data_IF_587677171297
#
_entry.id   IF_587677171297
#
_cell.length_a   1.000
_cell.length_b   1.000
_cell.length_c   1.000
_cell.angle_alpha   90.00
_cell.angle_beta   90.00
_cell.angle_gamma   90.00
#
_symmetry.space_group_name_H-M   'P 1'
#
loop_
_entity.id
_entity.type
_entity.pdbx_description
1 polymer ?
#
# COMPACT_ATOMS: atom_id res chain seq x y z
N UNK A 1 -33.59 -22.46 29.08
CA UNK A 1 -33.18 -23.22 29.91
C UNK A 1 -31.94 -23.63 29.88
N UNK A 2 -30.86 -23.72 30.61
CA UNK A 2 -29.33 -24.03 30.22
C UNK A 2 -29.44 -25.89 30.94
N UNK A 3 -29.00 -26.52 31.00
CA UNK A 3 -28.51 -27.94 31.53
C UNK A 3 -28.27 -27.81 32.58
N UNK A 4 -29.17 -28.35 33.47
CA UNK A 4 -28.72 -28.65 35.22
C UNK A 4 -27.61 -29.33 35.21
N UNK A 5 -26.25 -28.99 35.96
CA UNK A 5 -25.48 -30.19 35.92
C UNK A 5 -23.73 -29.65 36.72
N UNK A 6 -23.42 -28.38 35.84
CA UNK A 6 -22.27 -27.79 35.73
C UNK A 6 -21.62 -26.57 37.34
N UNK A 7 -22.06 -27.28 38.19
CA UNK A 7 -21.04 -26.73 39.43
C UNK A 7 -21.32 -27.83 40.51
N UNK A 8 -20.57 -27.93 40.85
CA UNK A 8 -19.74 -28.29 42.79
C UNK A 8 -18.12 -28.80 42.51
N UNK A 9 -17.39 -27.48 43.28
CA UNK A 9 -16.82 -27.87 44.10
C UNK A 9 -14.76 -27.85 43.77
N UNK A 10 -14.70 -26.60 43.24
CA UNK A 10 -13.02 -25.97 43.60
C UNK A 10 -13.18 -25.78 45.34
N UNK A 11 -12.31 -26.59 45.65
CA UNK A 11 -12.08 -26.64 46.86
C UNK A 11 -11.43 -25.41 47.89
N UNK A 12 -11.84 -24.66 48.42
CA UNK A 12 -11.50 -23.39 49.24
C UNK A 12 -10.72 -23.88 50.40
N UNK A 13 -9.43 -24.21 49.79
CA UNK A 13 -8.38 -24.05 51.14
C UNK A 13 -7.54 -22.89 51.21
N UNK A 14 -7.94 -22.36 52.58
CA UNK A 14 -7.34 -21.17 52.63
C UNK A 14 -6.26 -21.93 53.24
N UNK A 15 -5.42 -21.38 52.97
CA UNK A 15 -3.39 -21.30 53.51
C UNK A 15 -2.40 -21.26 52.64
N UNK A 16 -2.09 -20.07 52.11
CA UNK A 16 -1.08 -19.12 52.05
C UNK A 16 -1.06 -18.28 51.56
N UNK A 17 -0.13 -17.10 52.52
CA UNK A 17 0.47 -15.89 51.90
C UNK A 17 1.22 -16.16 50.73
N UNK A 18 1.07 -15.79 49.47
CA UNK A 18 1.68 -15.44 48.45
C UNK A 18 0.91 -14.49 47.64
N UNK A 19 2.12 -13.45 47.97
CA UNK A 19 1.75 -11.84 46.89
C UNK A 19 0.33 -11.42 46.23
N UNK A 20 -0.17 -11.11 47.06
CA UNK A 20 -1.00 -10.28 46.37
C UNK A 20 -0.98 -9.29 45.96
N UNK A 21 0.55 -8.86 45.22
CA UNK A 21 1.25 -7.60 45.25
C UNK A 21 2.08 -7.58 43.82
N UNK A 22 1.25 -7.93 42.43
CA UNK A 22 2.33 -8.24 41.01
C UNK A 22 1.21 -7.85 39.88
N UNK A 23 -0.01 -7.91 40.13
CA UNK A 23 -0.84 -7.61 38.72
C UNK A 23 -0.78 -6.67 38.47
N UNK A 24 -0.78 -5.52 38.32
CA UNK A 24 -0.95 -3.98 38.57
C UNK A 24 0.39 -3.43 37.99
N UNK A 25 1.54 -4.13 38.27
CA UNK A 25 2.58 -3.08 38.25
C UNK A 25 3.41 -3.78 36.58
N UNK A 26 2.77 -4.97 35.95
CA UNK A 26 3.53 -5.28 34.60
C UNK A 26 2.59 -5.18 33.43
N UNK A 27 2.19 -4.25 33.10
CA UNK A 27 1.93 -3.24 31.62
C UNK A 27 2.88 -2.50 31.48
N UNK A 28 3.88 -2.90 31.75
CA UNK A 28 5.17 -2.61 31.12
C UNK A 28 5.45 -1.68 29.67
N UNK A 29 5.76 -0.71 29.32
CA UNK A 29 5.74 0.13 27.93
C UNK A 29 5.54 -1.40 26.40
N UNK A 30 6.08 -1.80 26.82
CA UNK A 30 6.18 -3.08 25.69
C UNK A 30 4.46 -3.62 25.55
N UNK A 31 3.35 -3.82 26.44
CA UNK A 31 2.49 -3.80 26.20
C UNK A 31 1.35 -2.75 25.63
N UNK A 32 1.90 -1.73 26.30
CA UNK A 32 1.26 -0.24 25.71
C UNK A 32 1.62 -0.03 24.15
N UNK A 33 2.90 -0.25 23.54
CA UNK A 33 3.05 -0.31 22.41
C UNK A 33 2.39 -1.20 21.62
N UNK A 34 2.17 -2.29 22.24
CA UNK A 34 1.18 -3.65 21.57
C UNK A 34 -0.29 -2.86 21.61
N UNK A 35 -0.79 -2.45 22.18
CA UNK A 35 -2.18 -2.13 22.76
C UNK A 35 -2.09 -0.90 21.46
N UNK A 36 -1.32 -0.04 21.53
CA UNK A 36 -1.21 1.16 20.44
C UNK A 36 -1.31 0.45 18.56
N UNK A 37 -0.22 -0.39 18.90
CA UNK A 37 0.02 -1.25 17.33
C UNK A 37 -1.95 -1.90 17.00
N UNK A 38 -2.16 -2.24 17.64
CA UNK A 38 -3.27 -3.50 17.62
C UNK A 38 -4.44 -2.59 16.98
N UNK A 39 -5.19 -1.08 17.90
CA UNK A 39 -5.76 0.08 17.99
C UNK A 39 -5.48 0.82 16.54
N UNK A 40 -4.36 0.98 16.50
CA UNK A 40 -4.00 1.63 14.84
C UNK A 40 -4.43 0.58 13.92
N UNK A 41 -4.16 -0.49 13.75
CA UNK A 41 -4.35 -1.79 12.76
C UNK A 41 -5.80 -2.33 12.97
N UNK A 42 -6.09 -1.59 13.49
CA UNK A 42 -7.95 -1.99 13.80
C UNK A 42 -8.32 -0.71 13.03
N UNK A 43 -8.30 0.59 13.25
CA UNK A 43 -8.33 1.80 12.87
C UNK A 43 -8.47 1.91 11.32
N UNK A 44 -7.00 1.46 10.89
CA UNK A 44 -6.49 1.32 9.66
C UNK A 44 -7.58 0.82 8.80
N UNK A 45 -8.01 -0.50 9.27
CA UNK A 45 -8.95 -1.41 8.71
C UNK A 45 -10.59 -0.95 8.26
N UNK A 46 -11.09 -0.44 9.42
CA UNK A 46 -12.31 0.85 9.54
C UNK A 46 -11.85 1.94 8.17
N UNK A 47 -10.47 2.71 8.09
CA UNK A 47 -10.57 3.72 7.04
C UNK A 47 -10.18 3.18 5.49
N UNK A 48 -10.23 1.58 5.62
CA UNK A 48 -9.84 1.37 4.59
C UNK A 48 -11.13 0.84 4.03
N UNK A 49 -11.82 0.07 4.63
CA UNK A 49 -12.87 -0.50 4.53
C UNK A 49 -14.32 0.95 3.74
N UNK A 50 -13.74 1.67 4.57
CA UNK A 50 -14.93 2.96 4.54
C UNK A 50 -14.50 3.51 2.91
N UNK A 51 -12.96 3.73 2.69
CA UNK A 51 -12.90 4.37 1.28
C UNK A 51 -13.13 3.19 0.19
N UNK A 52 -13.25 2.02 0.84
CA UNK A 52 -13.33 0.73 -0.67
C UNK A 52 -14.47 0.73 -0.56
N UNK A 53 -15.65 1.12 0.23
CA UNK A 53 -17.21 1.37 0.32
C UNK A 53 -17.58 2.54 -0.68
N UNK A 54 -17.05 3.49 -0.29
CA UNK A 54 -16.85 4.81 -1.24
C UNK A 54 -16.53 4.55 -2.59
N UNK A 55 -15.09 3.67 -2.97
CA UNK A 55 -15.18 3.71 -4.15
C UNK A 55 -16.03 2.25 -4.82
N UNK A 56 -16.82 1.26 -4.42
CA UNK A 56 -16.83 0.31 -5.47
C UNK A 56 -17.92 0.33 -4.58
N UNK A 57 -19.19 0.46 -3.81
CA UNK A 57 -20.37 0.60 -3.14
C UNK A 57 -20.35 -0.96 -2.80
N UNK A 58 -21.79 -1.14 -2.89
CA UNK A 58 -22.36 -2.79 -2.31
C UNK A 58 -22.25 -3.70 -3.47
N UNK A 59 -22.30 -2.82 -5.17
CA UNK A 59 -22.43 -3.57 -5.98
C UNK A 59 -20.92 -3.83 -6.65
N UNK A 60 -19.85 -3.30 -6.28
CA UNK A 60 -18.58 -3.68 -7.07
C UNK A 60 -18.27 -2.63 -7.69
N UNK A 61 -19.25 -1.82 -7.75
CA UNK A 61 -19.07 -0.73 -9.48
C UNK A 61 -18.06 0.40 -9.01
N UNK A 62 -17.59 0.78 -9.52
CA UNK A 62 -17.24 2.64 -9.23
C UNK A 62 -18.63 3.68 -8.89
N UNK A 63 -18.49 4.03 -7.83
CA UNK A 63 -19.25 5.11 -7.86
C UNK A 63 -19.33 6.52 -8.15
N UNK A 64 -18.13 6.75 -9.18
CA UNK A 64 -18.30 7.94 -10.07
C UNK A 64 -17.93 7.77 -11.33
N UNK A 65 -18.22 8.27 -12.38
CA UNK A 65 -17.98 7.98 -13.49
C UNK A 65 -16.47 7.95 -14.03
N UNK A 66 -16.03 6.73 -14.36
CA UNK A 66 -14.51 6.63 -14.91
C UNK A 66 -14.26 7.39 -16.05
N UNK A 67 -14.68 7.75 -16.65
CA UNK A 67 -14.72 8.23 -17.92
C UNK A 67 -14.20 9.92 -17.78
N UNK A 68 -15.01 10.64 -16.87
CA UNK A 68 -14.45 12.22 -16.65
C UNK A 68 -13.26 12.11 -15.72
N UNK A 69 -12.01 12.86 -16.34
CA UNK A 69 -10.69 12.93 -15.88
C UNK A 69 -11.06 13.76 -14.33
N UNK A 70 -11.88 14.58 -14.51
CA UNK A 70 -11.97 16.15 -13.17
C UNK A 70 -12.50 14.94 -11.60
N UNK A 71 -13.60 14.17 -12.01
CA UNK A 71 -14.18 13.57 -11.01
C UNK A 71 -13.58 12.30 -10.55
N UNK A 72 -12.05 11.88 -11.49
CA UNK A 72 -11.49 11.24 -11.26
C UNK A 72 -10.43 11.50 -10.57
N UNK A 73 -9.75 12.69 -11.00
CA UNK A 73 -8.83 13.17 -9.72
C UNK A 73 -9.09 13.42 -8.89
N UNK A 74 -10.38 14.24 -8.49
CA UNK A 74 -11.14 14.57 -7.22
C UNK A 74 -11.62 14.24 -6.41
N UNK A 75 -11.97 12.68 -6.77
CA UNK A 75 -11.81 11.10 -5.67
C UNK A 75 -10.78 10.77 -5.52
N UNK A 76 -9.47 10.60 -5.87
CA UNK A 76 -8.05 10.33 -5.62
C UNK A 76 -7.67 10.90 -4.80
N UNK A 77 -7.70 12.02 -5.10
CA UNK A 77 -7.20 12.89 -3.95
C UNK A 77 -7.89 12.88 -2.67
N UNK A 78 -9.44 13.14 -2.60
CA UNK A 78 -9.57 12.89 -1.24
C UNK A 78 -9.91 11.67 -0.79
N UNK A 79 -9.77 10.64 -1.14
CA UNK A 79 -9.59 9.07 -0.78
C UNK A 79 -7.89 8.89 -0.23
N UNK A 80 -7.11 9.64 -0.90
CA UNK A 80 -5.77 10.04 -0.63
C UNK A 80 -5.67 10.70 0.80
N UNK A 81 -6.19 11.66 0.79
CA UNK A 81 -6.30 13.39 2.16
C UNK A 81 -6.92 12.29 3.19
N UNK A 82 -7.53 11.07 3.33
CA UNK A 82 -8.31 10.20 4.32
C UNK A 82 -7.33 9.69 4.94
N UNK A 83 -6.33 8.81 4.07
CA UNK A 83 -5.57 7.56 4.56
C UNK A 83 -4.19 8.44 5.06
N UNK A 84 -3.66 10.03 4.48
CA UNK A 84 -3.04 11.11 5.09
C UNK A 84 -3.39 11.38 5.93
N UNK A 85 -4.40 11.69 6.49
CA UNK A 85 -5.19 12.01 7.71
C UNK A 85 -5.42 10.98 9.06
N UNK A 86 -5.48 9.87 8.67
CA UNK A 86 -4.80 8.96 9.49
C UNK A 86 -3.63 8.43 9.79
N UNK A 87 -2.72 8.74 9.17
CA UNK A 87 -1.29 8.72 9.30
C UNK A 87 -0.83 9.76 10.22
N UNK A 88 -1.25 10.83 9.98
CA UNK A 88 -1.43 12.10 11.38
C UNK A 88 -1.46 11.98 12.31
N UNK A 89 -2.34 11.41 12.66
CA UNK A 89 -3.22 10.27 13.75
C UNK A 89 -2.10 9.45 14.84
N UNK A 90 -1.24 9.39 14.12
CA UNK A 90 -0.08 7.85 14.59
C UNK A 90 0.62 9.08 15.69
N UNK A 91 0.56 7.56 16.73
CA UNK A 91 1.56 8.78 18.46
C UNK A 91 2.94 8.94 17.65
N UNK A 92 4.44 9.55 18.12
CA UNK A 92 5.35 9.66 17.75
C UNK A 92 6.53 8.52 17.75
N UNK A 93 5.60 7.24 18.67
CA UNK A 93 6.43 5.90 18.34
C UNK A 93 6.01 5.14 17.18
N UNK A 94 4.66 5.61 16.32
CA UNK A 94 4.31 4.44 15.23
C UNK A 94 4.78 5.80 14.00
N UNK A 95 4.94 6.51 14.25
CA UNK A 95 4.92 7.55 13.16
C UNK A 95 6.70 7.18 12.45
N UNK A 96 6.34 7.32 11.02
CA UNK A 96 7.61 7.45 9.96
C UNK A 96 7.46 8.36 8.87
N UNK A 97 8.62 8.55 9.11
CA UNK A 97 9.04 9.22 7.12
C UNK A 97 9.05 8.24 6.15
N UNK A 98 8.74 8.93 5.09
CA UNK A 98 8.77 7.82 3.26
C UNK A 98 10.21 7.89 3.10
N UNK A 99 11.14 8.44 3.71
CA UNK A 99 12.25 7.98 3.54
C UNK A 99 13.44 7.58 4.47
N UNK A 100 12.62 7.15 5.60
CA UNK A 100 13.12 6.13 6.20
C UNK A 100 13.70 4.55 5.89
N UNK A 101 14.18 3.59 6.17
CA UNK A 101 14.59 2.49 6.50
C UNK A 101 13.28 1.58 6.72
N UNK A 102 13.07 0.64 5.97
CA UNK A 102 12.28 -0.40 6.38
C UNK A 102 12.50 -0.53 7.96
N UNK A 103 11.06 -0.85 8.43
CA UNK A 103 10.91 -1.47 10.19
C UNK A 103 11.59 -2.45 9.76
N UNK A 104 12.43 -3.23 11.09
CA UNK A 104 12.52 -4.61 11.02
C UNK A 104 11.52 -5.16 12.23
N UNK A 105 11.15 -4.60 13.02
CA UNK A 105 9.58 -5.12 13.72
C UNK A 105 8.73 -5.18 12.27
N UNK A 106 8.27 -6.20 12.63
CA UNK A 106 7.06 -7.29 12.10
C UNK A 106 5.77 -6.74 11.99
N UNK A 107 5.65 -5.82 13.32
CA UNK A 107 4.20 -4.96 13.52
C UNK A 107 4.01 -3.90 12.64
N UNK A 108 4.86 -2.80 13.24
CA UNK A 108 5.47 -1.58 12.55
C UNK A 108 5.31 -2.10 10.72
N UNK A 109 5.97 -2.85 10.26
CA UNK A 109 6.29 -3.31 8.90
C UNK A 109 4.80 -3.29 8.51
N UNK A 110 3.88 -4.17 8.90
CA UNK A 110 2.81 -4.32 8.82
C UNK A 110 1.61 -3.29 8.74
N UNK A 111 1.60 -2.29 9.71
CA UNK A 111 0.97 -0.92 9.35
C UNK A 111 1.65 -0.30 7.96
N UNK A 112 3.06 -0.20 8.13
CA UNK A 112 3.53 0.49 7.10
C UNK A 112 3.42 -0.02 5.99
N UNK A 113 3.06 -1.46 5.61
CA UNK A 113 2.67 -1.81 4.26
C UNK A 113 1.49 -2.20 3.83
N UNK A 114 0.49 -1.94 4.93
CA UNK A 114 -0.89 -2.03 5.10
C UNK A 114 -1.63 -0.34 4.11
N UNK A 115 -0.92 0.63 4.91
CA UNK A 115 -0.98 1.50 4.59
C UNK A 115 -1.14 2.30 3.23
N UNK A 116 0.19 1.64 2.38
CA UNK A 116 1.07 1.80 1.33
C UNK A 116 0.02 1.33 0.34
N UNK A 117 -0.35 -0.48 0.53
CA UNK A 117 -1.30 -0.94 0.20
C UNK A 117 -2.65 -0.42 0.29
N UNK A 118 -3.31 -0.04 1.03
CA UNK A 118 -4.02 0.86 1.33
C UNK A 118 -4.02 1.65 -0.16
N UNK A 119 -3.14 2.45 0.03
CA UNK A 119 -2.98 3.94 -1.12
C UNK A 119 -3.16 3.04 -2.63
N UNK A 120 -2.45 2.26 -2.75
CA UNK A 120 -2.67 1.52 -3.92
C UNK A 120 -3.97 1.11 -4.88
N UNK A 121 -4.39 0.23 -3.46
CA UNK A 121 -6.23 0.15 -3.82
C UNK A 121 -7.11 0.89 -4.41
N UNK A 122 -6.72 1.83 -3.48
CA UNK A 122 -7.63 3.16 -3.81
C UNK A 122 -7.68 3.88 -4.82
N UNK A 123 -5.49 4.13 -5.28
CA UNK A 123 -5.46 4.74 -6.65
C UNK A 123 -5.50 4.04 -7.69
N UNK A 124 -5.75 2.90 -7.33
CA UNK A 124 -5.52 1.66 -8.86
C UNK A 124 -6.24 1.88 -10.23
N UNK A 125 -7.98 2.41 -9.78
CA UNK A 125 -8.83 2.74 -10.97
C UNK A 125 -8.45 4.02 -11.60
N UNK A 126 -7.67 4.89 -10.94
CA UNK A 126 -7.18 5.68 -12.03
C UNK A 126 -5.67 5.77 -12.73
N UNK A 127 -4.84 4.58 -12.54
CA UNK A 127 -4.05 4.20 -12.60
C UNK A 127 -4.74 3.39 -14.40
N UNK A 128 -5.47 2.94 -14.41
CA UNK A 128 -5.93 2.13 -15.35
C UNK A 128 -6.77 3.14 -16.23
N UNK A 129 -7.03 4.35 -15.73
CA UNK A 129 -7.36 5.43 -16.73
C UNK A 129 -6.52 5.66 -16.65
N UNK A 130 -5.21 6.23 -16.57
CA UNK A 130 -4.50 7.34 -16.78
C UNK A 130 -3.55 6.37 -18.20
N UNK A 131 -3.33 4.58 -17.97
CA UNK A 131 -2.93 3.89 -19.18
C UNK A 131 -3.94 3.87 -20.24
N UNK A 132 -5.14 3.64 -19.82
CA UNK A 132 -6.31 3.56 -21.21
C UNK A 132 -6.76 4.15 -22.07
N UNK A 133 -6.50 5.76 -21.34
CA UNK A 133 -7.74 6.44 -22.14
C UNK A 133 -7.04 7.78 -21.93
N UNK A 134 -5.53 7.92 -21.45
CA UNK A 134 -4.78 8.94 -21.82
C UNK A 134 -4.17 8.58 -23.31
N UNK A 135 -5.36 9.23 -24.40
CA UNK A 135 -4.49 9.11 -25.99
C UNK A 135 -3.60 10.79 -25.58
N UNK A 136 -2.39 10.23 -25.69
CA UNK A 136 -1.05 11.44 -26.41
C UNK A 136 -1.20 11.62 -27.92
N UNK A 137 -0.74 12.90 -27.78
CA UNK A 137 -0.98 13.13 -29.13
C UNK A 137 -0.51 12.63 -30.22
N UNK A 138 -0.49 12.25 -31.41
CA UNK A 138 0.00 11.46 -32.54
C UNK A 138 1.44 12.13 -32.87
N UNK A 139 2.25 11.13 -33.01
CA UNK A 139 4.02 11.58 -32.75
C UNK A 139 3.54 12.52 -34.52
N UNK A 140 4.33 13.87 -34.41
CA UNK A 140 4.21 14.10 -35.53
C UNK A 140 4.16 13.85 -36.48
N UNK A 141 3.33 13.96 -37.83
CA UNK A 141 3.17 13.44 -39.52
C UNK A 141 5.13 13.82 -40.01
N UNK A 142 5.54 12.34 -39.69
CA UNK A 142 6.98 12.12 -40.55
C UNK A 142 7.49 11.34 -39.53
N UNK A 143 7.23 10.83 -38.51
CA UNK A 143 7.83 9.53 -37.69
C UNK A 143 6.95 8.19 -37.84
N UNK A 144 6.41 7.71 -38.86
CA UNK A 144 5.81 6.66 -39.42
C UNK A 144 6.83 5.91 -40.01
N UNK A 145 7.63 5.31 -38.66
CA UNK A 145 8.55 4.11 -39.10
C UNK A 145 9.61 3.77 -38.39
N UNK A 146 9.30 3.48 -36.63
CA UNK A 146 9.36 2.40 -35.73
C UNK A 146 8.08 1.78 -35.36
N UNK A 147 8.07 0.40 -36.31
CA UNK A 147 7.60 -0.88 -35.79
C UNK A 147 8.52 -1.06 -34.34
N UNK A 148 7.39 -1.75 -33.60
CA UNK A 148 7.62 -2.31 -32.12
C UNK A 148 8.07 -3.45 -32.61
N UNK A 149 8.99 -3.58 -32.74
CA UNK A 149 10.85 -4.69 -32.33
C UNK A 149 11.78 -4.43 -32.91
N UNK A 150 13.14 -3.83 -31.85
CA UNK A 150 14.39 -5.17 -31.33
C UNK A 150 14.96 -4.03 -30.60
N UNK A 151 15.18 -5.08 -29.84
CA UNK A 151 17.07 -4.96 -29.35
C UNK A 151 17.71 -4.88 -30.77
N UNK A 152 18.83 -4.47 -30.67
CA UNK A 152 19.79 -5.10 -30.29
C UNK A 152 21.04 -3.62 -29.99
N UNK A 153 21.85 -3.97 -28.82
CA UNK A 153 23.20 -4.10 -28.95
C UNK A 153 24.17 -2.94 -28.87
N UNK A 154 25.69 -3.05 -28.45
CA UNK A 154 25.73 -2.14 -28.52
C UNK A 154 27.68 -1.34 -29.31
N UNK A 155 27.63 -0.52 -29.18
CA UNK A 155 28.54 0.11 -30.26
C UNK A 155 27.94 0.74 -31.43
N UNK A 156 27.80 2.12 -31.66
CA UNK A 156 27.86 2.62 -32.85
C UNK A 156 27.46 4.58 -31.92
N UNK A 157 28.28 4.97 -32.18
CA UNK A 157 27.98 6.61 -32.15
C UNK A 157 26.96 6.92 -32.42
N UNK A 158 25.89 7.98 -32.61
CA UNK A 158 25.36 8.66 -33.28
C UNK A 158 24.24 9.75 -32.05
N UNK A 159 25.46 10.96 -31.78
CA UNK A 159 24.74 11.74 -31.31
C UNK A 159 24.52 12.70 -32.57
N UNK A 160 22.62 12.51 -32.80
CA UNK A 160 21.56 13.25 -33.45
C UNK A 160 20.59 13.89 -32.21
N UNK A 161 20.90 14.89 -32.31
CA UNK A 161 19.81 15.82 -31.41
C UNK A 161 18.55 15.39 -31.81
N UNK A 162 17.97 14.19 -30.51
CA UNK A 162 16.44 14.02 -30.88
C UNK A 162 15.84 14.97 -29.98
N UNK A 163 15.52 16.27 -31.27
CA UNK A 163 14.61 17.31 -30.36
C UNK A 163 13.40 16.51 -29.70
N UNK A 164 13.68 15.37 -28.84
CA UNK A 164 12.53 15.01 -28.40
C UNK A 164 11.53 16.06 -27.53
N UNK A 165 10.59 16.56 -28.52
CA UNK A 165 9.31 17.27 -28.73
C UNK A 165 8.79 17.41 -27.44
N UNK A 166 8.41 17.74 -26.55
CA UNK A 166 7.82 17.46 -24.91
C UNK A 166 6.74 18.06 -25.38
N UNK A 167 5.64 16.93 -25.29
CA UNK A 167 4.50 17.35 -25.59
C UNK A 167 3.79 18.03 -24.77
N UNK A 168 3.32 18.73 -24.22
CA UNK A 168 3.19 19.88 -23.66
C UNK A 168 1.51 18.92 -22.97
N UNK A 169 1.63 18.43 -21.71
CA UNK A 169 -0.11 17.88 -21.56
C UNK A 169 -0.49 19.04 -20.94
N UNK A 170 -1.98 18.97 -20.74
CA UNK A 170 -2.76 19.38 -20.23
C UNK A 170 -2.61 19.42 -18.52
N UNK A 171 -3.47 20.10 -17.69
CA UNK A 171 -3.24 20.26 -16.44
C UNK A 171 -4.09 19.29 -15.99
N UNK A 172 -4.93 18.91 -16.19
CA UNK A 172 -5.40 17.43 -16.10
C UNK A 172 -4.83 16.22 -16.65
N UNK A 173 -4.42 15.82 -17.60
CA UNK A 173 -3.11 14.74 -17.57
C UNK A 173 -2.11 15.31 -16.24
N UNK A 174 -1.37 16.16 -16.37
CA UNK A 174 -0.24 16.34 -15.31
C UNK A 174 -1.08 15.33 -14.16
N UNK A 175 -2.26 16.36 -13.77
CA UNK A 175 -2.64 15.76 -12.36
C UNK A 175 -2.94 14.05 -12.38
N UNK A 176 -3.84 13.64 -13.30
CA UNK A 176 -3.75 12.02 -13.62
C UNK A 176 -2.70 11.45 -13.65
N UNK A 177 -1.52 11.84 -14.47
CA UNK A 177 -0.25 10.98 -13.88
C UNK A 177 0.42 11.16 -13.22
N UNK A 178 0.75 12.37 -12.30
CA UNK A 178 0.83 12.37 -10.84
C UNK A 178 0.13 11.27 -9.87
N UNK A 179 -1.38 10.56 -9.78
CA UNK A 179 -1.84 10.05 -9.25
C UNK A 179 -1.31 8.64 -9.64
N UNK A 180 -1.37 8.20 -10.59
CA UNK A 180 -0.79 7.28 -11.27
C UNK A 180 0.82 6.56 -11.08
N UNK A 181 1.68 8.22 -11.00
CA UNK A 181 3.00 7.54 -9.93
C UNK A 181 2.82 7.58 -8.91
N UNK A 182 1.96 8.07 -8.04
CA UNK A 182 1.61 7.37 -6.35
C UNK A 182 1.33 6.66 -6.56
N UNK A 183 0.20 6.01 -7.17
CA UNK A 183 -0.09 4.29 -7.42
C UNK A 183 0.95 3.85 -7.13
N UNK A 184 1.80 3.50 -7.81
CA UNK A 184 3.04 2.93 -8.28
C UNK A 184 3.98 3.05 -7.35
N UNK A 185 4.36 3.91 -6.63
CA UNK A 185 4.82 4.40 -5.76
C UNK A 185 4.68 3.71 -4.48
N UNK A 186 3.37 3.80 -4.40
CA UNK A 186 2.39 2.72 -3.21
C UNK A 186 2.50 1.51 -3.19
N UNK A 187 2.40 1.43 -4.03
CA UNK A 187 2.99 -0.16 -4.49
C UNK A 187 3.93 -0.95 -4.15
N UNK A 188 5.33 -0.06 -4.98
CA UNK A 188 6.86 -0.50 -4.59
C UNK A 188 7.14 -0.49 -2.86
N UNK A 189 6.55 0.57 -2.59
CA UNK A 189 6.33 0.82 -0.78
C UNK A 189 5.97 0.00 -0.14
N UNK A 190 4.81 -0.62 -0.57
CA UNK A 190 3.87 -1.62 0.37
C UNK A 190 4.59 -2.88 -0.05
N UNK A 191 5.52 -3.80 -0.68
CA UNK A 191 6.34 -4.72 -1.07
C UNK A 191 7.59 -4.26 -0.27
N UNK A 192 7.88 -3.43 -0.41
CA UNK A 192 9.35 -2.87 0.55
C UNK A 192 9.67 -3.09 2.13
N UNK A 193 8.44 -2.43 2.65
CA UNK A 193 7.86 -2.22 3.62
C UNK A 193 7.81 -3.78 4.15
N UNK A 194 6.84 -4.69 3.47
CA UNK A 194 7.05 -6.09 4.32
C UNK A 194 7.51 -6.62 4.32
N UNK A 195 8.34 -7.21 2.88
CA UNK A 195 9.21 -7.70 2.34
C UNK A 195 10.79 -7.57 3.37
N UNK A 196 11.16 -6.10 3.73
CA UNK A 196 12.67 -6.02 4.41
C UNK A 196 12.02 -6.47 6.25
N UNK A 197 10.91 -7.35 6.31
CA UNK A 197 10.92 -7.68 7.67
C UNK A 197 12.35 -8.73 7.93
N UNK A 198 12.99 -8.25 8.84
CA UNK A 198 13.99 -9.03 9.58
C UNK A 198 15.37 -8.86 8.92
N UNK A 199 15.47 -7.95 7.75
CA UNK A 199 16.59 -7.48 7.66
C UNK A 199 17.43 -6.30 8.23
N UNK A 200 18.73 -6.13 8.15
CA UNK A 200 19.32 -5.54 8.80
C UNK A 200 18.91 -3.98 8.03
N UNK A 201 18.65 -2.36 8.86
CA UNK A 201 18.12 -1.16 8.29
C UNK A 201 19.19 -0.59 8.05
N UNK A 202 19.11 -0.13 6.50
CA UNK A 202 19.81 0.20 5.34
C UNK A 202 20.68 -0.99 4.85
N UNK A 203 20.25 -2.31 4.87
CA UNK A 203 20.91 -2.66 3.72
C UNK A 203 20.52 -2.44 2.46
N UNK A 204 21.01 -3.23 1.43
CA UNK A 204 20.61 -2.95 0.45
C UNK A 204 19.37 -3.37 -0.22
N UNK A 205 18.57 -3.18 -0.93
CA UNK A 205 17.70 -3.97 -1.73
C UNK A 205 18.18 -4.52 -2.28
N UNK A 206 17.85 -5.84 -2.64
CA UNK A 206 18.30 -6.96 -3.61
C UNK A 206 16.89 -6.94 -4.10
N UNK A 207 16.68 -6.68 -5.31
CA UNK A 207 15.81 -7.45 -6.26
C UNK A 207 15.68 -8.72 -6.23
N UNK A 208 14.51 -9.44 -6.27
CA UNK A 208 14.44 -10.55 -6.25
C UNK A 208 14.66 -11.35 -7.36
N UNK A 209 15.47 -12.24 -7.48
CA UNK A 209 16.04 -12.67 -8.06
C UNK A 209 15.39 -13.92 -8.85
N UNK A 210 14.63 -14.10 -10.01
CA UNK A 210 13.98 -15.28 -10.12
C UNK A 210 15.55 -16.46 -10.53
N UNK A 211 15.41 -17.90 -8.81
CA UNK A 211 16.31 -18.49 -8.99
C UNK A 211 15.54 -19.92 -9.83
N UNK A 212 14.10 -19.46 -10.45
CA UNK A 212 13.53 -20.73 -10.99
C UNK A 212 13.90 -20.52 -13.02
N UNK A 213 14.72 -21.76 -13.38
CA UNK A 213 14.84 -22.02 -14.47
C UNK A 213 13.53 -22.25 -14.94
N UNK A 214 12.33 -22.96 -15.02
CA UNK A 214 11.51 -22.99 -15.30
C UNK A 214 10.21 -21.71 -15.16
N UNK A 215 9.43 -21.64 -16.11
CA UNK A 215 7.99 -21.02 -16.01
C UNK A 215 6.90 -21.85 -14.67
N UNK A 216 6.60 -20.81 -14.47
CA UNK A 216 5.25 -21.93 -13.14
C UNK A 216 3.95 -21.76 -14.02
N UNK A 217 3.86 -22.79 -14.24
CA UNK A 217 2.34 -22.46 -15.33
C UNK A 217 1.34 -22.77 -13.88
N UNK A 218 0.99 -21.81 -13.26
CA UNK A 218 -0.43 -21.62 -12.66
C UNK A 218 -1.37 -21.91 -13.09
N UNK A 219 -1.64 -23.35 -12.82
CA UNK A 219 -3.33 -23.47 -13.33
C UNK A 219 -4.28 -22.48 -12.59
N UNK A 220 -5.14 -21.82 -13.84
CA UNK A 220 -6.08 -20.89 -13.64
C UNK A 220 -6.85 -21.46 -11.92
N UNK A 221 -6.17 -19.90 -11.01
CA UNK A 221 -7.21 -19.76 -10.13
C UNK A 221 -8.32 -19.21 -10.21
N UNK A 222 -9.84 -19.72 -10.97
CA UNK A 222 -10.70 -18.73 -11.09
C UNK A 222 -11.28 -18.20 -9.93
#
# INVERSE_FOLDING_TARGET
MYPEGVNENWSQDQDSNFVQQDVEVRAGPRQDLMMKLYSTQTFLRVVLNVAHNALYGPSGRMSFDPTSFKEVAHHALTHKEILEGWRKLLTPELAWSDDEYPSTDLNIARVRAKYYGGLYMMLRPYLKLASHTLEFPPPPPGTTGATQNNSPSPYGNAASNRNVQMVDLSEDQHKIIKIACQCINAAIRSTIAFDRVGEEPGSQYQYFQPTRKKRLIVTNIF
#
